data_IF_636659575148
#
_entry.id   IF_636659575148
#
_cell.length_a   1.000
_cell.length_b   1.000
_cell.length_c   1.000
_cell.angle_alpha   90.00
_cell.angle_beta   90.00
_cell.angle_gamma   90.00
#
_symmetry.space_group_name_H-M   'P 1'
#
loop_
_entity.id
_entity.type
_entity.pdbx_description
1 polymer ?
#
# COMPACT_ATOMS: atom_id res chain seq x y z
N UNK A 1 50.13 6.10 -20.60
CA UNK A 1 49.07 5.72 -21.03
C UNK A 1 48.00 6.65 -20.27
N UNK A 2 47.12 7.08 -20.39
CA UNK A 2 45.54 7.59 -19.45
C UNK A 2 44.91 6.67 -19.74
N UNK A 3 44.34 5.75 -18.62
CA UNK A 3 43.60 4.67 -18.74
C UNK A 3 42.14 5.71 -18.06
N UNK A 4 41.31 5.60 -19.33
CA UNK A 4 39.52 6.71 -19.20
C UNK A 4 38.40 5.61 -18.81
N UNK A 5 38.47 5.61 -17.12
CA UNK A 5 37.31 4.57 -17.03
C UNK A 5 36.17 5.28 -17.02
N UNK A 6 35.52 4.97 -17.95
CA UNK A 6 33.30 5.52 -18.41
C UNK A 6 32.71 4.80 -17.28
N UNK A 7 32.50 5.98 -16.35
CA UNK A 7 31.36 5.14 -15.65
C UNK A 7 30.10 4.33 -16.21
N UNK A 8 29.61 3.26 -15.50
CA UNK A 8 28.08 2.80 -16.40
C UNK A 8 27.29 3.69 -15.70
N UNK A 9 26.51 3.91 -17.15
CA UNK A 9 25.46 4.67 -16.70
C UNK A 9 24.29 3.83 -16.54
N UNK A 10 24.13 3.98 -14.75
CA UNK A 10 22.80 3.05 -14.47
C UNK A 10 21.74 3.35 -14.78
N UNK A 11 21.04 3.24 -16.29
CA UNK A 11 19.65 3.82 -16.24
C UNK A 11 18.97 2.79 -15.35
N UNK A 12 18.34 3.66 -14.63
CA UNK A 12 17.27 3.44 -14.03
C UNK A 12 15.98 2.91 -14.24
N UNK A 13 15.67 1.88 -14.63
CA UNK A 13 14.58 1.34 -15.68
C UNK A 13 13.80 1.75 -14.14
N UNK A 14 12.13 2.00 -14.19
CA UNK A 14 11.07 1.63 -13.72
C UNK A 14 10.75 0.09 -13.48
N UNK A 15 11.07 -0.07 -12.72
CA UNK A 15 10.46 -1.78 -11.90
C UNK A 15 9.19 -1.49 -12.16
N UNK A 16 8.35 -1.51 -13.38
CA UNK A 16 7.01 -1.56 -12.98
C UNK A 16 6.75 -2.92 -12.60
N UNK A 17 6.21 -3.09 -11.59
CA UNK A 17 5.77 -4.14 -10.58
C UNK A 17 4.84 -5.15 -11.42
N UNK A 18 4.90 -6.15 -11.30
CA UNK A 18 4.25 -7.08 -12.14
C UNK A 18 2.85 -7.72 -11.41
N UNK A 19 2.03 -6.12 -10.64
CA UNK A 19 0.61 -6.31 -10.18
C UNK A 19 -0.52 -5.49 -10.74
N UNK A 20 -1.14 -5.78 -11.94
CA UNK A 20 -2.15 -4.94 -12.47
C UNK A 20 -2.67 -4.19 -11.75
N UNK A 21 -3.21 -4.30 -10.59
CA UNK A 21 -3.92 -4.11 -9.62
C UNK A 21 -3.26 -3.49 -7.96
N UNK A 22 -4.09 -2.91 -7.31
CA UNK A 22 -3.80 -3.20 -6.08
C UNK A 22 -3.52 -4.36 -5.12
N UNK A 23 -2.33 -3.88 -3.97
CA UNK A 23 -2.11 -5.15 -3.29
C UNK A 23 -1.95 -4.62 -1.95
N UNK A 24 -1.85 -5.31 -0.86
CA UNK A 24 -1.49 -4.57 0.49
C UNK A 24 0.07 -4.38 0.32
N UNK A 25 0.31 -3.57 0.65
CA UNK A 25 2.23 -3.55 0.46
C UNK A 25 2.23 -3.37 1.67
N UNK A 26 1.42 -2.85 3.16
CA UNK A 26 1.87 -3.41 4.46
C UNK A 26 0.94 -3.91 5.84
N UNK A 27 1.25 -4.27 6.18
CA UNK A 27 0.60 -5.03 7.33
C UNK A 27 1.44 -4.59 8.75
N UNK A 28 0.74 -3.39 9.78
CA UNK A 28 0.92 -3.69 10.83
C UNK A 28 0.00 -3.74 11.87
N UNK A 29 0.66 -5.25 12.89
CA UNK A 29 -0.28 -5.48 13.49
C UNK A 29 0.58 -5.54 15.01
N UNK A 30 0.92 -4.28 15.72
CA UNK A 30 0.84 -3.44 16.80
C UNK A 30 0.25 -4.32 17.66
N UNK A 31 0.74 -3.98 19.31
CA UNK A 31 0.00 -3.93 20.67
C UNK A 31 -0.91 -3.27 20.70
N UNK A 32 -2.23 -3.53 21.07
CA UNK A 32 -3.51 -3.04 21.14
C UNK A 32 -4.07 -2.50 20.10
N UNK A 33 -4.38 -1.25 19.45
CA UNK A 33 -4.88 -1.06 18.60
C UNK A 33 -4.29 0.01 17.59
N UNK A 34 -2.62 -0.57 17.73
CA UNK A 34 -1.96 -0.19 16.77
C UNK A 34 -1.86 -0.97 15.54
N UNK A 35 -2.82 -1.19 14.87
CA UNK A 35 -3.20 -1.87 13.43
C UNK A 35 -3.46 -0.91 12.43
N UNK A 36 -2.49 -1.27 11.50
CA UNK A 36 -2.86 -0.58 10.14
C UNK A 36 -2.58 -1.48 8.81
N UNK A 37 -3.17 -1.24 7.67
CA UNK A 37 -3.27 -2.36 6.21
C UNK A 37 -2.58 -0.79 5.24
N UNK A 38 -2.08 -0.85 4.67
CA UNK A 38 -0.96 -0.29 3.55
C UNK A 38 -1.73 -0.75 1.92
N UNK A 39 -2.40 -0.39 1.35
CA UNK A 39 -2.83 -0.35 -0.23
C UNK A 39 -2.02 0.33 -0.94
N UNK A 40 -1.27 -0.18 -1.88
CA UNK A 40 -0.41 0.77 -2.79
C UNK A 40 -1.27 0.16 -4.05
N UNK A 41 -0.79 1.48 -5.11
CA UNK A 41 -1.20 1.63 -6.32
C UNK A 41 0.07 1.38 -7.41
N UNK A 42 0.50 -0.34 -7.68
CA UNK A 42 1.17 -0.46 -8.79
C UNK A 42 1.44 0.20 -9.71
N UNK A 43 0.44 0.52 -10.32
CA UNK A 43 0.03 0.72 -11.39
C UNK A 43 0.67 2.08 -12.37
N UNK A 44 0.56 2.43 -13.48
CA UNK A 44 1.46 3.51 -14.10
C UNK A 44 -0.36 4.47 -14.17
N UNK A 45 -1.19 4.38 -13.52
CA UNK A 45 -2.19 5.31 -13.71
C UNK A 45 -2.88 4.96 -12.41
N UNK A 46 -3.64 6.09 -12.04
CA UNK A 46 -4.69 6.64 -11.39
C UNK A 46 -5.92 5.50 -10.92
N UNK A 47 -5.92 4.47 -9.84
CA UNK A 47 -7.37 3.85 -9.47
C UNK A 47 -8.41 4.45 -9.12
N UNK A 48 -9.92 4.76 -9.11
CA UNK A 48 -11.01 5.12 -8.82
C UNK A 48 -11.23 3.78 -7.86
N UNK A 49 -11.21 3.68 -5.94
CA UNK A 49 -11.42 2.95 -5.06
C UNK A 49 -12.91 2.64 -4.85
N UNK A 50 -14.26 3.24 -5.84
CA UNK A 50 -14.90 3.27 -5.81
C UNK A 50 -15.37 1.42 -5.45
N UNK A 51 -16.13 0.63 -5.23
CA UNK A 51 -16.58 -0.61 -5.27
C UNK A 51 -15.46 -1.06 -4.38
N UNK A 52 -14.26 -0.91 -4.61
CA UNK A 52 -13.33 -1.59 -3.22
C UNK A 52 -13.43 -1.68 -1.84
N UNK A 53 -13.44 -2.55 -1.23
CA UNK A 53 -12.99 -2.76 0.25
C UNK A 53 -12.22 -3.93 0.62
N UNK A 54 -11.98 -3.14 2.08
CA UNK A 54 -11.27 -4.14 2.88
C UNK A 54 -12.04 -5.19 3.96
N UNK A 55 -11.86 -6.10 3.83
CA UNK A 55 -12.94 -7.03 4.33
C UNK A 55 -11.71 -7.70 5.43
N UNK A 56 -11.85 -7.74 6.71
CA UNK A 56 -11.09 -8.22 7.93
C UNK A 56 -11.80 -9.36 8.51
N UNK A 57 -11.07 -10.38 8.43
CA UNK A 57 -11.52 -11.80 8.76
C UNK A 57 -10.67 -12.33 9.91
N UNK A 58 -10.79 -12.31 11.17
CA UNK A 58 -10.11 -13.02 11.85
C UNK A 58 -10.37 -14.32 13.08
N UNK A 59 -9.00 -14.96 13.11
CA UNK A 59 -9.67 -15.99 13.75
C UNK A 59 -9.67 -17.07 13.12
N UNK A 60 -9.23 -17.52 11.89
CA UNK A 60 -9.88 -18.38 10.72
C UNK A 60 -11.30 -18.29 10.67
N UNK A 61 -12.30 -17.33 10.88
CA UNK A 61 -13.23 -16.89 10.59
C UNK A 61 -13.52 -16.89 8.66
N UNK A 62 -14.53 -17.34 8.52
CA UNK A 62 -15.10 -17.57 7.02
C UNK A 62 -15.86 -16.85 6.81
N UNK A 63 -16.67 -15.44 7.52
CA UNK A 63 -16.92 -14.50 7.26
C UNK A 63 -16.68 -13.01 7.47
N UNK A 64 -15.93 -11.96 7.15
CA UNK A 64 -15.99 -10.73 7.35
C UNK A 64 -16.21 -10.04 8.85
N UNK A 65 -16.01 -10.00 9.79
CA UNK A 65 -16.53 -9.44 11.02
C UNK A 65 -16.24 -8.01 10.83
N UNK A 66 -15.64 -7.29 9.99
CA UNK A 66 -15.24 -5.79 9.14
C UNK A 66 -15.28 -5.74 7.80
N UNK A 67 -15.77 -4.88 7.10
CA UNK A 67 -16.00 -3.99 6.10
C UNK A 67 -15.80 -2.57 5.91
N UNK A 68 -14.48 -2.73 5.59
CA UNK A 68 -14.30 -0.96 4.86
C UNK A 68 -14.62 -0.75 3.59
N UNK A 69 -15.60 -0.05 3.17
CA UNK A 69 -15.77 0.55 1.94
C UNK A 69 -14.54 1.70 1.66
N UNK A 70 -13.67 1.78 0.44
CA UNK A 70 -12.97 2.69 0.56
C UNK A 70 -13.74 3.75 -0.61
N UNK A 71 -12.89 4.60 -1.39
CA UNK A 71 -13.50 5.45 -1.99
C UNK A 71 -12.46 6.54 -2.31
N UNK A 72 -12.68 7.31 -2.78
CA UNK A 72 -11.08 8.12 -3.61
C UNK A 72 -10.62 7.72 -4.57
N UNK A 73 -9.67 8.71 -5.47
CA UNK A 73 -8.51 8.45 -6.67
C UNK A 73 -7.59 8.01 -5.66
N UNK A 74 -6.73 6.95 -5.92
CA UNK A 74 -5.38 6.55 -5.94
C UNK A 74 -4.50 6.83 -6.90
N UNK A 75 -2.99 7.80 -7.11
CA UNK A 75 -2.57 7.63 -8.00
C UNK A 75 -1.54 6.58 -8.11
N UNK A 76 -0.89 6.91 -9.19
CA UNK A 76 -0.05 5.73 -9.10
C UNK A 76 1.49 5.96 -8.56
N UNK A 77 1.86 5.17 -8.03
CA UNK A 77 2.91 4.99 -7.10
C UNK A 77 2.72 5.45 -5.47
N UNK A 78 1.16 5.62 -5.06
CA UNK A 78 0.60 6.13 -3.78
C UNK A 78 0.07 4.93 -2.99
N UNK A 79 -0.28 5.34 -1.93
CA UNK A 79 -0.58 4.59 -0.98
C UNK A 79 -2.26 5.12 -0.42
N UNK A 80 -2.97 4.27 0.25
CA UNK A 80 -3.71 4.40 0.60
C UNK A 80 -4.16 3.27 2.16
N UNK A 81 -3.96 4.32 3.24
CA UNK A 81 -4.18 3.79 4.29
C UNK A 81 -5.41 3.59 5.14
N UNK A 82 -5.17 2.24 5.84
CA UNK A 82 -6.41 2.34 6.64
C UNK A 82 -5.84 1.75 8.30
N UNK A 83 -6.08 2.56 8.70
CA UNK A 83 -6.07 2.15 10.63
C UNK A 83 -7.24 2.43 11.48
N UNK A 84 -6.75 1.78 12.31
CA UNK A 84 -7.88 1.52 13.51
C UNK A 84 -7.88 3.13 14.44
N UNK A 85 -9.27 3.84 14.41
CA UNK A 85 -9.20 5.32 15.05
C UNK A 85 -8.38 6.05 16.12
N UNK A 86 -8.48 4.51 17.22
CA UNK A 86 -7.96 4.54 18.49
C UNK A 86 -6.20 4.32 18.48
N UNK A 87 -5.70 4.27 16.79
CA UNK A 87 -4.41 3.61 17.12
C UNK A 87 -3.29 4.76 17.37
N UNK A 88 -2.02 4.52 17.90
CA UNK A 88 -1.30 5.66 18.10
C UNK A 88 -0.91 6.78 17.04
N UNK A 89 -0.92 8.49 17.44
CA UNK A 89 -1.19 9.14 16.73
C UNK A 89 -0.10 9.40 15.36
N UNK A 90 1.37 8.36 15.76
CA UNK A 90 1.97 7.96 14.18
C UNK A 90 1.77 7.31 13.33
N UNK A 91 0.53 6.44 13.75
CA UNK A 91 0.14 5.60 12.87
C UNK A 91 -1.04 6.40 12.34
N UNK A 92 -1.56 7.10 13.22
CA UNK A 92 -2.95 7.97 12.79
C UNK A 92 -2.22 9.23 11.49
N UNK A 93 -1.24 9.39 11.71
CA UNK A 93 -0.76 10.17 10.76
C UNK A 93 -0.32 9.86 9.62
N UNK A 94 -0.32 9.25 9.12
CA UNK A 94 -0.31 8.30 7.75
C UNK A 94 -1.38 7.94 7.01
N UNK A 95 -2.22 8.06 7.58
CA UNK A 95 -4.07 7.71 7.27
C UNK A 95 -4.48 9.14 6.28
#
# INVERSE_FOLDING_TARGET
MKAKILLPLVLGLPVSALADDLFISEYIEGSSNNKAIEIYNPTDTAIDLTGYRLEIYSNGGTSAGTTIALSGMLASGDVYVVADNDADSAILAVT
#
